data_IF_330663721005
#
_entry.id   IF_330663721005
#
_cell.length_a   1.000
_cell.length_b   1.000
_cell.length_c   1.000
_cell.angle_alpha   90.00
_cell.angle_beta   90.00
_cell.angle_gamma   90.00
#
_symmetry.space_group_name_H-M   'P 1'
#
loop_
_entity.id
_entity.type
_entity.pdbx_description
1 polymer ?
#
# COMPACT_ATOMS: atom_id res chain seq x y z
N UNK A 1 -6.95 21.90 -73.61
CA UNK A 1 -6.60 20.57 -74.01
C UNK A 1 -6.64 19.34 -73.08
N UNK A 2 -7.43 18.27 -73.53
CA UNK A 2 -7.51 16.88 -72.52
C UNK A 2 -6.15 16.10 -72.38
N UNK A 3 -6.07 15.54 -70.76
CA UNK A 3 -6.30 14.13 -70.74
C UNK A 3 -5.09 13.40 -71.31
N UNK A 4 -4.38 12.43 -70.73
CA UNK A 4 -3.86 11.23 -70.84
C UNK A 4 -3.82 10.57 -69.39
N UNK A 5 -4.36 9.92 -68.98
CA UNK A 5 -4.24 8.89 -68.20
C UNK A 5 -3.45 7.47 -67.97
N UNK A 6 -2.78 7.26 -66.98
CA UNK A 6 -2.10 5.98 -66.80
C UNK A 6 -2.28 5.19 -65.70
N UNK A 7 -3.43 4.78 -65.42
CA UNK A 7 -3.28 3.84 -64.20
C UNK A 7 -2.41 2.99 -64.46
N UNK A 8 -1.69 2.53 -62.74
CA UNK A 8 -0.47 1.31 -62.24
C UNK A 8 0.19 0.87 -62.55
N UNK A 9 1.07 0.52 -61.86
CA UNK A 9 1.85 -0.83 -61.31
C UNK A 9 2.24 -0.67 -59.84
N UNK A 10 1.82 -1.80 -59.21
CA UNK A 10 2.14 -2.62 -57.69
C UNK A 10 3.45 -1.44 -56.86
N UNK A 11 3.26 -1.49 -55.77
CA UNK A 11 3.10 -2.81 -54.49
C UNK A 11 1.90 -3.20 -53.53
N UNK A 12 1.55 -4.09 -53.01
CA UNK A 12 0.80 -4.06 -51.79
C UNK A 12 2.44 -4.33 -50.62
N UNK A 13 1.86 -3.54 -49.29
CA UNK A 13 2.35 -4.19 -47.80
C UNK A 13 3.62 -3.31 -47.47
N UNK A 14 3.74 -2.24 -46.59
CA UNK A 14 4.62 -1.96 -45.49
C UNK A 14 3.47 -1.92 -44.55
N UNK A 15 3.06 -3.63 -44.24
CA UNK A 15 2.73 -2.79 -42.60
C UNK A 15 1.93 -2.33 -41.99
N UNK A 16 0.64 -2.85 -41.30
CA UNK A 16 0.06 -2.24 -40.16
C UNK A 16 1.06 -1.95 -39.05
N UNK A 17 1.45 -0.15 -38.85
CA UNK A 17 1.79 -0.31 -37.55
C UNK A 17 0.66 -0.42 -36.83
N UNK A 18 0.98 -1.84 -35.76
CA UNK A 18 0.17 -1.62 -34.60
C UNK A 18 1.16 0.01 -34.26
N UNK A 19 0.16 0.77 -33.54
CA UNK A 19 0.53 2.25 -32.76
C UNK A 19 0.43 1.43 -31.81
N UNK A 20 1.57 0.95 -31.17
CA UNK A 20 2.10 0.45 -30.13
C UNK A 20 1.80 1.60 -28.71
N UNK A 21 0.93 0.81 -28.40
CA UNK A 21 0.25 1.99 -27.24
C UNK A 21 1.41 2.54 -26.39
N UNK A 22 1.05 3.94 -26.38
CA UNK A 22 2.40 5.01 -26.27
C UNK A 22 2.22 4.79 -24.50
N UNK A 23 3.44 4.38 -24.38
CA UNK A 23 3.97 3.86 -22.62
C UNK A 23 4.49 5.95 -22.62
N UNK A 24 3.14 6.73 -22.37
CA UNK A 24 3.07 8.02 -22.03
C UNK A 24 2.90 8.62 -21.07
N UNK A 25 3.48 9.70 -20.82
CA UNK A 25 2.82 10.11 -19.32
C UNK A 25 1.72 10.31 -18.88
N UNK A 26 0.30 9.87 -18.52
CA UNK A 26 -0.80 9.60 -18.15
C UNK A 26 -1.50 8.06 -18.42
N UNK A 27 -0.71 6.80 -18.62
CA UNK A 27 -1.23 5.48 -19.10
C UNK A 27 -1.29 5.28 -17.17
N UNK A 28 -0.30 5.48 -16.61
CA UNK A 28 -0.48 5.55 -14.97
C UNK A 28 -1.55 6.19 -14.27
N UNK A 29 -1.65 7.44 -14.64
CA UNK A 29 -3.15 8.47 -13.97
C UNK A 29 -4.46 7.48 -14.02
N UNK A 30 -4.29 6.54 -14.27
CA UNK A 30 -5.50 5.20 -14.58
C UNK A 30 -6.16 5.27 -13.39
N UNK A 31 -6.96 5.44 -13.10
CA UNK A 31 -7.99 4.98 -11.58
C UNK A 31 -7.73 3.29 -11.29
N UNK A 32 -7.35 2.47 -12.47
CA UNK A 32 -6.89 1.13 -11.96
C UNK A 32 -5.88 1.06 -11.52
N UNK A 33 -4.80 1.81 -11.54
CA UNK A 33 -3.41 1.64 -10.79
C UNK A 33 -3.70 2.11 -9.25
N UNK A 34 -4.03 3.34 -9.26
CA UNK A 34 -5.16 3.59 -8.03
C UNK A 34 -5.77 2.68 -7.24
N UNK A 35 -6.53 2.19 -8.01
CA UNK A 35 -7.29 0.48 -7.15
C UNK A 35 -6.26 -0.24 -6.90
N UNK A 36 -5.58 -1.05 -7.63
CA UNK A 36 -4.57 -1.95 -7.44
C UNK A 36 -3.45 -1.58 -6.08
N UNK A 37 -2.97 -0.51 -6.37
CA UNK A 37 -2.32 0.45 -4.93
C UNK A 37 -3.19 0.41 -3.57
N UNK A 38 -4.95 0.19 -3.62
CA UNK A 38 -5.62 0.23 -2.30
C UNK A 38 -5.85 -1.29 -2.34
N UNK A 39 -6.26 -1.89 -2.81
CA UNK A 39 -5.84 -3.63 -2.65
C UNK A 39 -4.40 -3.96 -2.01
N UNK A 40 -3.12 -3.84 -2.70
CA UNK A 40 -1.88 -3.86 -1.81
C UNK A 40 -1.97 -2.95 -0.66
N UNK A 41 -2.45 -2.36 -0.29
CA UNK A 41 -2.42 -1.26 0.67
C UNK A 41 -3.36 -1.89 1.58
N UNK A 42 -4.29 -2.13 1.41
CA UNK A 42 -5.52 -2.96 2.39
C UNK A 42 -4.97 -4.12 2.93
N UNK A 43 -4.18 -5.30 1.57
CA UNK A 43 -4.20 -6.44 2.18
C UNK A 43 -2.74 -6.66 3.78
N UNK A 44 -1.59 -5.51 3.03
CA UNK A 44 -1.04 -5.01 4.59
C UNK A 44 -1.42 -4.73 5.50
N UNK A 45 -2.58 -4.02 5.31
CA UNK A 45 -3.78 -3.92 6.80
C UNK A 45 -3.72 -4.91 7.35
N UNK A 46 -4.64 -5.88 6.61
CA UNK A 46 -5.65 -7.35 6.81
C UNK A 46 -4.40 -7.93 7.34
N UNK A 47 -3.28 -7.73 6.90
CA UNK A 47 -2.02 -8.30 7.59
C UNK A 47 -1.64 -8.37 9.05
N UNK A 48 -1.64 -6.47 9.39
CA UNK A 48 -1.86 -5.82 10.65
C UNK A 48 -3.02 -6.50 11.53
N UNK A 49 -4.20 -6.68 11.72
CA UNK A 49 -4.87 -6.99 11.67
C UNK A 49 -4.97 -8.67 12.26
N UNK A 50 -4.36 -9.48 11.33
CA UNK A 50 -4.41 -10.53 11.73
C UNK A 50 -3.01 -10.92 12.50
N UNK A 51 -1.99 -10.24 12.26
CA UNK A 51 -0.50 -10.01 13.14
C UNK A 51 -1.26 -10.21 15.06
N UNK A 52 -1.74 -9.07 15.12
CA UNK A 52 -2.53 -8.54 16.18
C UNK A 52 -3.34 -9.56 16.78
N UNK A 53 -4.43 -9.52 16.01
CA UNK A 53 -5.35 -10.07 16.80
C UNK A 53 -4.86 -11.85 17.40
N UNK A 54 -4.09 -12.53 16.15
CA UNK A 54 -3.27 -13.75 16.63
C UNK A 54 -2.32 -13.61 17.86
N UNK A 55 -1.58 -12.57 18.08
CA UNK A 55 -0.84 -12.40 19.35
C UNK A 55 -1.48 -12.07 20.35
N UNK A 56 -2.39 -11.12 20.01
CA UNK A 56 -3.20 -10.92 21.89
C UNK A 56 -4.12 -12.55 22.13
N UNK A 57 -4.35 -13.50 20.78
CA UNK A 57 -5.15 -14.13 20.98
C UNK A 57 -4.34 -15.47 21.85
N UNK A 58 -3.11 -15.35 21.51
CA UNK A 58 -1.90 -16.15 22.36
C UNK A 58 -1.90 -15.29 23.33
N UNK A 59 -1.04 -14.22 23.67
CA UNK A 59 -0.95 -13.83 25.29
C UNK A 59 -1.94 -14.17 25.93
N UNK A 60 -3.36 -14.25 25.59
CA UNK A 60 -4.44 -14.56 26.55
C UNK A 60 -4.37 -15.92 26.94
N UNK A 61 -4.13 -16.79 25.97
CA UNK A 61 -3.91 -18.59 26.23
C UNK A 61 -2.78 -18.84 26.88
N UNK A 62 -2.20 -17.72 27.45
CA UNK A 62 -0.96 -17.90 28.09
C UNK A 62 -0.02 -18.89 27.50
N UNK A 63 0.46 -18.33 25.98
CA UNK A 63 1.32 -19.04 25.17
C UNK A 63 2.32 -17.66 24.54
N UNK A 64 1.66 -16.56 24.51
CA UNK A 64 2.99 -15.56 24.35
C UNK A 64 3.76 -15.46 24.90
N UNK A 65 5.03 -15.86 23.59
CA UNK A 65 6.32 -16.27 23.97
C UNK A 65 7.13 -14.17 23.23
N UNK A 66 8.30 -14.00 23.48
CA UNK A 66 9.19 -13.05 23.13
C UNK A 66 9.66 -13.31 21.78
N UNK A 67 9.35 -14.30 21.52
CA UNK A 67 9.27 -15.24 19.48
C UNK A 67 8.23 -14.39 19.24
N UNK A 68 7.22 -14.06 19.59
CA UNK A 68 5.65 -14.35 19.19
C UNK A 68 5.22 -12.85 18.75
N UNK A 69 6.06 -11.93 20.29
CA UNK A 69 6.39 -10.39 20.13
C UNK A 69 7.47 -10.02 19.05
N UNK A 70 8.27 -10.86 19.14
CA UNK A 70 9.42 -10.46 17.34
C UNK A 70 8.75 -10.51 16.44
N UNK A 71 7.94 -11.48 15.91
CA UNK A 71 7.09 -12.03 15.05
C UNK A 71 6.01 -10.93 14.35
N UNK A 72 5.50 -10.68 15.73
CA UNK A 72 4.14 -9.48 15.21
C UNK A 72 5.06 -8.14 15.52
N UNK A 73 6.22 -8.22 15.75
CA UNK A 73 6.98 -6.28 15.35
C UNK A 73 7.53 -6.61 13.93
N UNK A 74 7.60 -7.80 13.54
CA UNK A 74 8.37 -7.77 11.85
C UNK A 74 7.20 -7.87 11.20
N UNK A 75 5.92 -8.06 11.37
CA UNK A 75 5.23 -7.68 10.52
C UNK A 75 4.30 -6.35 10.48
N UNK A 76 3.65 -5.65 12.06
CA UNK A 76 3.26 -4.98 11.90
C UNK A 76 3.76 -3.25 11.59
N UNK A 77 4.97 -3.07 11.96
CA UNK A 77 5.91 -1.76 11.91
C UNK A 77 6.12 -1.69 10.72
N UNK A 78 7.00 -2.73 9.68
CA UNK A 78 7.44 -2.57 8.37
C UNK A 78 5.73 -2.29 7.69
N UNK A 79 4.94 -3.11 7.45
CA UNK A 79 3.77 -3.04 7.10
C UNK A 79 2.92 -1.26 6.82
N UNK A 80 2.82 -0.81 8.50
CA UNK A 80 2.19 0.64 8.91
C UNK A 80 3.04 1.56 7.86
N UNK A 81 4.74 1.16 8.15
CA UNK A 81 5.74 2.16 7.13
C UNK A 81 5.50 2.01 5.44
N UNK A 82 5.38 1.27 5.02
CA UNK A 82 5.40 0.98 3.72
C UNK A 82 3.96 1.46 3.18
N UNK A 83 2.87 1.47 4.23
CA UNK A 83 1.67 2.25 3.70
C UNK A 83 1.67 3.51 3.69
N UNK A 84 2.54 3.99 4.74
CA UNK A 84 2.65 5.39 5.38
C UNK A 84 3.17 5.88 3.83
N UNK A 85 4.76 5.14 3.68
CA UNK A 85 5.41 6.00 2.00
C UNK A 85 4.75 5.59 1.17
N UNK A 86 3.58 4.60 0.52
CA UNK A 86 3.01 4.36 -0.67
C UNK A 86 1.92 5.78 -0.44
N UNK A 87 1.49 6.26 0.24
CA UNK A 87 0.58 6.93 0.47
C UNK A 87 1.10 8.72 0.26
N UNK A 88 1.99 8.78 1.03
CA UNK A 88 2.61 10.33 1.03
C UNK A 88 3.70 10.57 -0.73
N UNK A 89 3.82 8.89 -1.43
CA UNK A 89 4.76 9.37 -2.42
C UNK A 89 3.78 9.30 -3.94
N UNK A 90 2.62 8.61 -3.60
CA UNK A 90 1.60 8.37 -4.44
C UNK A 90 0.27 9.27 -4.61
N UNK A 91 0.00 9.92 -3.11
CA UNK A 91 -1.09 10.66 -3.24
C UNK A 91 -2.26 10.00 -3.17
N UNK A 92 -2.57 8.52 -2.81
CA UNK A 92 -3.65 7.34 -2.75
C UNK A 92 -3.06 6.42 -1.80
N UNK A 93 -4.12 5.10 -1.84
CA UNK A 93 -3.99 3.89 -1.54
C UNK A 93 -4.73 3.92 -0.20
N UNK A 94 -5.01 2.87 0.63
CA UNK A 94 -6.00 2.18 1.61
C UNK A 94 -4.91 3.13 2.71
N UNK A 95 -5.75 4.30 3.69
CA UNK A 95 -5.41 4.15 5.01
C UNK A 95 -6.66 3.72 5.59
N UNK A 96 -6.54 2.78 6.99
CA UNK A 96 -7.21 2.55 7.47
C UNK A 96 -7.34 3.67 8.37
N UNK A 97 -9.05 4.00 8.96
CA UNK A 97 -9.33 4.62 10.01
C UNK A 97 -8.56 5.01 11.11
N UNK A 98 -8.75 6.41 11.42
CA UNK A 98 -7.86 7.23 12.85
C UNK A 98 -8.10 6.11 13.81
N UNK A 99 -9.75 5.66 14.15
CA UNK A 99 -10.15 4.79 15.46
C UNK A 99 -8.86 3.39 15.02
N UNK A 100 -9.16 2.94 13.93
CA UNK A 100 -8.53 1.78 13.37
C UNK A 100 -6.70 1.64 13.88
N UNK A 101 -6.65 2.97 13.65
CA UNK A 101 -4.44 2.92 13.93
C UNK A 101 -4.24 3.20 15.57
N UNK A 102 -5.32 3.37 15.92
CA UNK A 102 -5.28 3.91 17.55
C UNK A 102 -5.53 2.68 18.50
N UNK A 103 -6.49 1.68 17.94
CA UNK A 103 -6.85 0.36 18.24
C UNK A 103 -5.57 -0.42 18.00
N UNK A 104 -4.94 -0.58 17.00
CA UNK A 104 -3.50 -1.07 16.54
C UNK A 104 -2.28 -0.83 17.57
N UNK A 105 -2.27 0.79 17.96
CA UNK A 105 -0.92 1.28 18.51
C UNK A 105 -1.67 0.35 20.07
N UNK A 106 -2.59 0.69 20.37
CA UNK A 106 -3.23 0.00 21.70
C UNK A 106 -3.22 -1.66 22.14
N UNK A 107 -3.47 -2.45 20.89
CA UNK A 107 -3.08 -3.52 21.40
C UNK A 107 -2.13 -3.77 21.22
N UNK A 108 -1.27 -3.56 20.07
CA UNK A 108 0.81 -3.32 20.32
C UNK A 108 1.38 -3.12 21.74
N UNK A 109 1.06 -2.35 22.24
CA UNK A 109 1.18 -1.68 23.49
C UNK A 109 1.07 -2.71 24.78
N UNK A 110 -0.09 -3.35 24.67
CA UNK A 110 -0.40 -4.24 25.43
C UNK A 110 0.58 -5.40 24.79
N UNK A 111 1.23 -5.84 24.20
CA UNK A 111 1.66 -6.77 23.86
C UNK A 111 3.15 -6.52 24.47
N UNK A 112 3.58 -5.09 23.36
CA UNK A 112 4.78 -5.02 23.84
C UNK A 112 5.69 -4.67 25.48
N UNK A 113 5.59 -5.48 26.30
CA UNK A 113 5.95 -5.36 27.66
C UNK A 113 7.26 -5.15 27.49
N UNK A 114 8.29 -5.39 26.72
CA UNK A 114 9.94 -5.51 26.65
C UNK A 114 10.69 -5.18 25.55
N UNK A 115 10.69 -3.90 25.53
CA UNK A 115 11.92 -2.77 24.36
C UNK A 115 12.23 -2.03 25.08
N UNK A 116 13.65 -1.88 24.43
CA UNK A 116 14.38 -0.44 24.97
C UNK A 116 13.35 0.91 24.66
N UNK A 117 13.35 1.89 25.63
CA UNK A 117 13.77 3.28 25.16
C UNK A 117 13.29 3.60 23.43
N UNK A 118 14.28 3.36 23.19
CA UNK A 118 14.38 3.62 21.57
C UNK A 118 13.02 3.09 20.75
N UNK A 119 13.23 1.55 20.98
CA UNK A 119 11.96 0.55 20.36
C UNK A 119 10.80 1.04 20.53
N UNK A 120 10.48 1.13 21.91
CA UNK A 120 8.75 1.89 22.51
C UNK A 120 9.19 3.59 21.26
N UNK A 121 9.91 4.50 21.25
CA UNK A 121 10.14 5.51 20.75
C UNK A 121 9.39 5.24 18.85
N UNK A 122 10.40 4.42 18.33
CA UNK A 122 10.11 3.74 16.95
C UNK A 122 8.42 3.87 17.32
N UNK A 123 7.83 2.50 17.98
CA UNK A 123 6.77 2.01 17.36
C UNK A 123 5.82 3.27 17.67
N UNK A 124 6.12 4.15 18.80
CA UNK A 124 4.91 5.03 18.92
C UNK A 124 5.15 6.65 17.73
N UNK A 125 6.22 6.62 17.07
CA UNK A 125 6.47 7.38 15.81
C UNK A 125 5.75 7.04 14.61
N UNK A 126 5.51 5.50 14.53
CA UNK A 126 5.12 5.13 13.32
C UNK A 126 3.77 5.16 13.25
N UNK A 127 3.22 4.61 14.71
CA UNK A 127 1.63 4.63 14.73
C UNK A 127 0.86 6.43 14.55
N UNK A 128 2.48 7.59 15.40
CA UNK A 128 1.43 8.44 15.23
C UNK A 128 1.57 9.05 13.92
N UNK A 129 2.70 9.01 12.95
CA UNK A 129 2.47 8.89 11.73
C UNK A 129 1.28 8.74 11.14
N UNK A 130 0.95 7.25 11.36
CA UNK A 130 -0.39 6.69 10.00
C UNK A 130 -1.47 7.25 10.66
N UNK A 131 -1.64 7.40 12.17
CA UNK A 131 -2.67 8.14 12.76
C UNK A 131 -2.80 10.09 12.00
N UNK A 132 -1.92 10.83 11.71
CA UNK A 132 -2.17 11.30 11.16
C UNK A 132 -2.15 11.99 9.92
N UNK A 133 -1.86 10.94 9.12
CA UNK A 133 -1.99 10.26 7.46
C UNK A 133 -3.30 10.06 7.28
N UNK A 134 -4.06 8.93 8.58
CA UNK A 134 -5.42 8.86 8.80
C UNK A 134 -6.34 9.75 8.48
N UNK A 135 -6.07 10.82 9.84
CA UNK A 135 -6.83 12.14 10.01
C UNK A 135 -6.87 12.80 8.85
N UNK A 136 -5.87 13.11 8.13
CA UNK A 136 -5.82 14.02 6.87
C UNK A 136 -6.92 13.51 6.12
N UNK A 137 -6.85 12.28 5.64
CA UNK A 137 -7.65 11.46 4.83
C UNK A 137 -9.15 11.07 4.79
N UNK A 138 -9.72 11.38 6.28
CA UNK A 138 -10.38 11.10 6.02
C UNK A 138 -11.64 12.26 7.16
N UNK A 139 -10.60 13.15 7.29
CA UNK A 139 -11.69 14.70 7.47
C UNK A 139 -11.97 15.35 6.17
N UNK A 140 -11.01 15.26 5.04
CA UNK A 140 -11.18 15.61 3.73
C UNK A 140 -12.58 15.45 3.17
#
# INVERSE_FOLDING_TARGET
MSRLDLSGHGVSDLRGVRIVGSWGPGIFDNDAARDHLFEVTRALAEEIDEALADAVSLKLAGKGSDVVLAETLETVLPNIEIICVLHESLGGGFLPKPESADDWQTQFEQLAAIGSADCREVVRSTFERLRQLAQQCWEE
#
